data_IF_236655185668
#
_entry.id   IF_236655185668
#
_cell.length_a   1.000
_cell.length_b   1.000
_cell.length_c   1.000
_cell.angle_alpha   90.00
_cell.angle_beta   90.00
_cell.angle_gamma   90.00
#
_symmetry.space_group_name_H-M   'P 1'
#
loop_
_entity.id
_entity.type
_entity.pdbx_description
1 polymer ?
#
# COMPACT_ATOMS: atom_id res chain seq x y z
N UNK A 1 19.78 61.69 -15.70
CA UNK A 1 18.41 61.44 -15.94
C UNK A 1 18.37 60.13 -15.64
N UNK A 2 17.38 59.63 -14.87
CA UNK A 2 17.50 58.11 -14.40
C UNK A 2 15.72 57.78 -15.39
N UNK A 3 16.12 56.48 -16.37
CA UNK A 3 15.63 56.19 -16.89
C UNK A 3 14.58 55.15 -15.91
N UNK A 4 13.18 55.21 -15.43
CA UNK A 4 12.08 54.83 -14.56
C UNK A 4 12.06 53.45 -15.63
N UNK A 5 12.16 52.43 -15.49
CA UNK A 5 11.73 51.01 -16.13
C UNK A 5 10.27 50.66 -15.69
N UNK A 6 9.19 51.34 -15.64
CA UNK A 6 8.13 50.90 -15.44
C UNK A 6 7.95 49.01 -15.43
N UNK A 7 7.47 48.05 -14.49
CA UNK A 7 6.99 46.63 -14.46
C UNK A 7 6.25 46.57 -15.89
N UNK A 8 6.62 45.29 -16.75
CA UNK A 8 5.55 44.86 -17.86
C UNK A 8 4.35 43.96 -16.97
N UNK A 9 3.43 44.44 -16.73
CA UNK A 9 2.62 43.49 -16.06
C UNK A 9 2.72 42.26 -16.90
N UNK A 10 2.87 40.80 -16.37
CA UNK A 10 2.36 39.99 -17.18
C UNK A 10 1.42 39.71 -17.64
N UNK A 11 1.61 38.62 -19.28
CA UNK A 11 0.28 38.65 -19.87
C UNK A 11 -0.82 38.19 -19.38
N UNK A 12 -1.91 39.03 -19.08
CA UNK A 12 -3.21 38.26 -18.69
C UNK A 12 -3.46 37.17 -19.80
N UNK A 13 -3.75 35.33 -19.32
CA UNK A 13 -4.01 34.26 -19.97
C UNK A 13 -5.91 34.97 -20.61
N UNK A 14 -5.63 35.59 -21.92
CA UNK A 14 -7.31 35.19 -22.72
C UNK A 14 -7.55 33.89 -22.74
N UNK A 15 -8.35 33.59 -22.26
CA UNK A 15 -9.62 32.19 -22.71
C UNK A 15 -9.63 31.40 -21.48
N UNK A 16 -10.23 31.83 -19.96
CA UNK A 16 -10.90 31.30 -19.25
C UNK A 16 -12.31 30.67 -20.27
N UNK A 17 -12.27 29.54 -21.18
CA UNK A 17 -13.28 29.33 -21.22
C UNK A 17 -14.51 29.02 -20.02
N UNK A 18 -15.78 29.10 -20.11
CA UNK A 18 -16.64 29.17 -19.02
C UNK A 18 -17.02 27.76 -19.06
N UNK A 19 -16.32 27.05 -18.03
CA UNK A 19 -16.25 25.50 -17.56
C UNK A 19 -18.09 25.26 -16.76
N UNK A 20 -19.02 24.24 -17.07
CA UNK A 20 -20.36 24.24 -17.11
C UNK A 20 -20.03 24.22 -15.36
N UNK A 21 -21.02 24.35 -14.54
CA UNK A 21 -21.17 24.71 -13.03
C UNK A 21 -20.71 23.34 -12.90
N UNK A 22 -19.79 22.84 -12.73
CA UNK A 22 -19.41 22.34 -11.03
C UNK A 22 -19.70 22.87 -9.88
N UNK A 23 -20.60 22.33 -8.99
CA UNK A 23 -21.46 23.02 -7.76
C UNK A 23 -19.56 23.26 -7.29
N UNK A 24 -19.68 24.40 -6.91
CA UNK A 24 -18.40 24.67 -5.90
C UNK A 24 -18.48 23.81 -4.51
N UNK A 25 -17.55 23.11 -5.00
CA UNK A 25 -16.92 21.96 -3.42
C UNK A 25 -16.70 23.08 -2.66
N UNK A 26 -17.16 22.80 -1.39
CA UNK A 26 -16.42 22.95 0.36
C UNK A 26 -15.22 22.99 -0.20
N UNK A 27 -14.71 24.27 0.14
CA UNK A 27 -13.19 24.38 0.07
C UNK A 27 -12.34 22.88 0.99
N UNK A 28 -12.16 21.85 0.36
CA UNK A 28 -11.28 20.76 0.65
C UNK A 28 -9.98 21.39 1.36
N UNK A 29 -10.35 21.51 2.53
CA UNK A 29 -8.65 21.87 3.37
C UNK A 29 -7.17 20.63 2.34
N UNK A 30 -6.49 20.99 1.90
CA UNK A 30 -5.52 20.16 0.84
C UNK A 30 -5.03 18.72 2.16
N UNK A 31 -5.09 17.78 1.88
CA UNK A 31 -4.87 16.21 3.05
C UNK A 31 -3.24 16.58 3.55
N UNK A 32 -3.29 16.80 5.07
CA UNK A 32 -2.17 17.20 5.94
C UNK A 32 -0.55 16.14 4.95
N UNK A 33 -0.32 16.18 4.74
CA UNK A 33 0.82 15.35 4.28
C UNK A 33 1.90 14.07 4.89
N UNK A 34 2.55 14.92 6.40
CA UNK A 34 2.82 13.98 7.28
C UNK A 34 1.81 12.67 7.60
N UNK A 35 0.35 13.47 7.77
CA UNK A 35 -0.56 12.36 7.83
C UNK A 35 -0.60 11.50 6.59
N UNK A 36 -0.47 11.89 5.86
CA UNK A 36 -0.29 10.33 4.54
C UNK A 36 0.80 9.99 4.36
N UNK A 37 2.19 10.25 5.14
CA UNK A 37 3.40 9.50 5.07
C UNK A 37 2.77 8.57 6.27
N UNK A 38 2.81 9.04 6.98
CA UNK A 38 2.57 8.07 8.48
C UNK A 38 1.22 6.85 8.00
N UNK A 39 0.12 7.26 6.94
CA UNK A 39 -0.47 6.20 7.26
C UNK A 39 -0.19 5.44 5.97
N UNK A 40 0.43 5.41 5.04
CA UNK A 40 1.32 4.78 3.70
C UNK A 40 1.99 3.50 4.60
N UNK A 41 2.98 4.45 5.59
CA UNK A 41 3.89 3.68 6.28
C UNK A 41 3.37 2.25 7.12
N UNK A 42 2.10 2.57 7.84
CA UNK A 42 1.42 1.87 8.60
C UNK A 42 0.49 1.00 8.07
N UNK A 43 -0.04 1.04 6.47
CA UNK A 43 -0.52 0.11 5.90
C UNK A 43 0.49 -0.87 5.09
N UNK A 44 1.66 -0.12 4.74
CA UNK A 44 2.65 -0.96 4.29
C UNK A 44 3.40 -2.12 5.19
N UNK A 45 3.33 -1.70 6.71
CA UNK A 45 3.82 -2.50 7.81
C UNK A 45 2.96 -3.56 8.03
N UNK A 46 1.79 -3.32 8.17
CA UNK A 46 0.50 -3.80 8.26
C UNK A 46 0.42 -4.88 7.25
N UNK A 47 1.00 -4.64 6.04
CA UNK A 47 1.13 -6.19 4.97
C UNK A 47 2.01 -6.86 5.31
N UNK A 48 2.92 -6.12 5.83
CA UNK A 48 4.26 -7.42 5.92
C UNK A 48 4.20 -8.01 6.93
N UNK A 49 3.95 -7.47 8.17
CA UNK A 49 3.46 -8.36 9.66
C UNK A 49 2.21 -9.37 9.40
N UNK A 50 1.05 -9.14 8.63
CA UNK A 50 -0.01 -10.26 8.28
C UNK A 50 0.48 -10.93 7.16
N UNK A 51 1.92 -10.73 6.51
CA UNK A 51 2.01 -12.03 5.33
C UNK A 51 3.22 -12.61 6.12
N UNK A 52 3.80 -12.34 6.96
CA UNK A 52 5.08 -13.00 7.65
C UNK A 52 4.33 -13.62 8.72
N UNK A 53 3.38 -13.38 9.61
CA UNK A 53 2.66 -14.08 10.75
C UNK A 53 1.73 -15.19 9.71
N UNK A 54 0.97 -14.89 8.61
CA UNK A 54 0.81 -16.06 7.74
C UNK A 54 1.69 -16.93 7.05
N UNK A 55 2.85 -16.98 6.48
CA UNK A 55 3.80 -18.02 6.26
C UNK A 55 3.98 -18.18 7.68
N UNK A 56 4.67 -17.53 9.29
CA UNK A 56 5.04 -18.16 10.51
C UNK A 56 3.44 -19.34 10.27
N UNK A 57 2.65 -19.21 10.60
CA UNK A 57 1.25 -19.73 11.00
C UNK A 57 1.20 -21.25 9.96
N UNK A 58 1.57 -20.94 8.93
CA UNK A 58 1.76 -21.84 7.76
C UNK A 58 2.55 -23.01 8.22
N UNK A 59 3.86 -22.54 8.08
CA UNK A 59 5.34 -22.96 8.22
C UNK A 59 4.86 -23.61 10.05
N UNK A 60 4.31 -23.72 11.12
CA UNK A 60 4.29 -24.04 12.32
C UNK A 60 3.61 -25.25 12.00
N UNK A 61 2.05 -25.51 11.73
CA UNK A 61 1.29 -25.99 11.08
C UNK A 61 1.72 -27.00 10.57
N UNK A 62 2.77 -27.05 9.36
CA UNK A 62 3.48 -27.87 8.49
C UNK A 62 4.17 -28.88 9.58
N UNK A 63 4.78 -28.30 10.78
CA UNK A 63 5.80 -28.85 11.42
C UNK A 63 4.94 -30.04 12.35
N UNK A 64 3.62 -29.53 12.56
CA UNK A 64 2.86 -30.13 13.73
C UNK A 64 1.73 -30.99 13.53
N UNK A 65 1.15 -30.98 12.29
CA UNK A 65 0.58 -31.53 11.54
C UNK A 65 0.60 -33.08 11.87
N UNK A 66 1.83 -33.81 11.31
CA UNK A 66 2.35 -35.15 11.51
C UNK A 66 1.93 -35.43 12.64
N UNK A 67 2.58 -34.94 14.27
CA UNK A 67 2.26 -34.99 15.16
C UNK A 67 1.15 -35.55 15.81
N UNK A 68 0.02 -34.80 15.11
CA UNK A 68 -1.19 -34.76 15.38
C UNK A 68 -2.16 -35.95 15.35
N UNK A 69 -2.15 -37.08 14.33
CA UNK A 69 -2.91 -37.94 13.56
C UNK A 69 -3.39 -37.65 11.95
N UNK A 70 -4.88 -38.03 12.46
CA UNK A 70 -5.77 -37.65 11.38
C UNK A 70 -6.40 -36.04 11.06
N UNK A 71 -4.98 -35.26 10.97
CA UNK A 71 -5.47 -33.97 11.12
C UNK A 71 -6.04 -33.56 9.26
N UNK A 72 -6.95 -33.76 8.79
CA UNK A 72 -7.50 -34.08 7.48
C UNK A 72 -8.51 -32.69 7.66
N UNK A 73 -9.21 -32.24 9.16
CA UNK A 73 -10.00 -31.28 9.56
C UNK A 73 -9.33 -30.31 9.96
N UNK A 74 -8.22 -30.07 10.05
CA UNK A 74 -7.31 -29.10 10.78
C UNK A 74 -6.40 -28.15 9.27
N UNK A 75 -6.55 -29.45 8.43
CA UNK A 75 -5.49 -28.76 6.98
C UNK A 75 -6.91 -28.03 6.29
N UNK A 76 -7.56 -28.50 6.50
CA UNK A 76 -9.62 -27.47 5.83
C UNK A 76 -9.42 -26.29 6.48
N UNK A 77 -9.31 -26.10 7.53
CA UNK A 77 -9.61 -24.77 9.29
C UNK A 77 -8.15 -23.92 8.10
N UNK A 78 -6.87 -24.28 8.02
CA UNK A 78 -5.52 -23.79 7.88
C UNK A 78 -5.75 -23.20 6.26
N UNK A 79 -6.11 -23.92 5.86
CA UNK A 79 -6.41 -23.20 4.16
C UNK A 79 -7.58 -22.87 4.05
N UNK A 80 -8.87 -22.73 4.95
CA UNK A 80 -9.71 -21.59 4.97
C UNK A 80 -9.46 -20.58 5.39
N UNK A 81 -8.43 -20.30 6.10
CA UNK A 81 -8.11 -19.20 7.69
C UNK A 81 -7.13 -18.55 6.18
N UNK A 82 -6.34 -19.34 5.52
CA UNK A 82 -5.14 -18.46 4.62
C UNK A 82 -5.99 -18.52 3.08
N UNK A 83 -7.10 -18.90 2.42
CA UNK A 83 -7.67 -17.79 1.53
C UNK A 83 -8.49 -16.52 1.88
N UNK A 84 -9.15 -16.88 3.62
CA UNK A 84 -9.83 -15.89 3.97
C UNK A 84 -8.73 -14.76 4.40
N UNK A 85 -7.42 -14.59 4.28
CA UNK A 85 -6.66 -14.01 4.58
C UNK A 85 -6.48 -13.14 3.27
N UNK A 86 -6.44 -13.56 1.89
CA UNK A 86 -6.37 -12.88 0.47
C UNK A 86 -7.31 -12.04 0.54
N UNK A 87 -8.16 -11.48 0.50
CA UNK A 87 -8.74 -10.32 0.42
C UNK A 87 -8.38 -9.38 1.52
N UNK A 88 -7.55 -10.14 2.31
CA UNK A 88 -7.09 -8.78 3.25
C UNK A 88 -6.41 -8.32 3.25
N UNK A 89 -5.34 -9.06 2.33
CA UNK A 89 -3.98 -8.47 1.86
C UNK A 89 -4.20 -7.67 0.68
N UNK A 90 -5.21 -7.98 -0.27
CA UNK A 90 -5.42 -7.05 -1.22
C UNK A 90 -5.77 -5.53 -1.18
N UNK A 91 -6.65 -5.01 -0.21
CA UNK A 91 -7.06 -4.12 0.41
C UNK A 91 -6.10 -3.44 1.05
N UNK A 92 -5.25 -4.03 2.11
CA UNK A 92 -4.21 -3.54 2.70
C UNK A 92 -2.96 -2.77 1.31
N UNK A 93 -2.78 -3.89 0.49
CA UNK A 93 -2.11 -3.16 -0.61
C UNK A 93 -2.41 -1.76 -1.65
N UNK A 94 -4.05 -2.44 -1.57
CA UNK A 94 -4.52 -0.70 -2.20
C UNK A 94 -4.87 0.20 -1.66
N UNK A 95 -4.76 0.10 -0.09
CA UNK A 95 -4.43 1.45 0.66
C UNK A 95 -3.65 1.77 0.94
N UNK A 96 -2.38 1.02 1.19
CA UNK A 96 -1.15 1.14 1.36
C UNK A 96 -0.55 1.87 -0.06
N UNK A 97 -0.54 1.57 -1.32
CA UNK A 97 -0.49 2.12 -2.23
C UNK A 97 -0.88 3.31 -2.68
N UNK A 98 -2.46 3.24 -2.31
CA UNK A 98 -2.88 4.57 -2.46
C UNK A 98 -2.95 5.55 -1.74
N UNK A 99 -2.73 5.39 0.07
CA UNK A 99 -1.87 6.31 0.69
C UNK A 99 -0.94 6.78 0.42
N UNK A 100 0.32 5.97 -0.16
CA UNK A 100 1.75 6.60 -0.53
C UNK A 100 1.57 7.16 -2.06
N UNK A 101 1.20 6.71 -2.84
CA UNK A 101 0.83 6.99 -4.01
C UNK A 101 0.18 9.41 -3.86
N UNK A 102 -0.23 9.29 -2.99
CA UNK A 102 -0.94 10.91 -2.75
C UNK A 102 -0.01 11.35 -1.33
N UNK A 103 0.79 10.51 -0.89
CA UNK A 103 1.60 11.09 0.01
C UNK A 103 3.13 11.24 -0.55
N UNK A 104 3.04 10.72 -1.66
CA UNK A 104 4.31 11.31 -2.39
C UNK A 104 4.31 12.71 -3.49
N UNK A 105 2.61 12.76 -4.00
CA UNK A 105 1.81 13.65 -4.88
C UNK A 105 2.31 14.95 -3.81
N UNK A 106 1.84 15.03 -2.44
CA UNK A 106 1.32 16.03 -1.25
C UNK A 106 2.86 16.07 -0.76
N UNK A 107 3.92 15.22 -0.24
CA UNK A 107 5.42 15.73 0.38
C UNK A 107 5.96 16.86 0.39
N UNK A 108 5.75 17.44 1.67
CA UNK A 108 6.44 19.05 1.35
C UNK A 108 8.25 19.01 1.87
N UNK A 109 8.33 17.33 2.16
CA UNK A 109 9.77 17.72 2.83
C UNK A 109 10.37 16.07 2.36
N UNK A 110 11.45 16.11 1.92
CA UNK A 110 12.22 14.91 1.62
C UNK A 110 12.17 13.64 2.42
N UNK A 111 11.66 13.93 3.88
CA UNK A 111 11.25 12.54 5.07
C UNK A 111 10.17 12.12 4.52
N UNK A 112 8.65 13.27 4.23
CA UNK A 112 7.43 12.45 4.27
C UNK A 112 7.65 11.65 2.55
N UNK A 113 8.22 12.40 1.51
CA UNK A 113 8.48 11.68 0.20
C UNK A 113 8.99 10.42 0.58
N UNK A 114 10.03 10.26 1.22
CA UNK A 114 10.60 8.79 1.58
C UNK A 114 10.02 7.92 2.58
N UNK A 115 8.59 8.38 3.14
CA UNK A 115 8.02 7.59 4.40
C UNK A 115 7.47 6.91 3.16
N UNK A 116 6.44 7.89 2.45
CA UNK A 116 4.96 7.44 1.33
C UNK A 116 5.50 6.54 0.40
N UNK A 117 6.71 6.83 0.14
CA UNK A 117 7.54 5.63 -1.18
C UNK A 117 7.98 4.31 -0.56
N UNK A 118 8.43 4.76 1.14
CA UNK A 118 8.67 2.91 1.75
C UNK A 118 6.97 2.34 1.72
N UNK A 119 5.99 2.92 2.02
CA UNK A 119 5.16 2.55 2.09
C UNK A 119 3.96 1.96 1.19
N UNK A 120 4.62 2.83 0.19
CA UNK A 120 4.16 1.98 -1.20
C UNK A 120 4.66 0.52 -1.50
N UNK A 121 6.24 0.98 -1.83
CA UNK A 121 7.13 -0.22 -1.75
C UNK A 121 6.66 -1.62 -0.68
N UNK A 122 6.56 -1.12 0.66
CA UNK A 122 6.32 -2.41 1.32
C UNK A 122 4.78 -2.73 1.47
N UNK A 123 3.90 -2.18 0.98
CA UNK A 123 2.17 -2.90 0.71
C UNK A 123 2.74 -3.38 -0.86
N UNK A 124 3.49 -3.39 -2.05
CA UNK A 124 3.61 -3.94 -3.17
C UNK A 124 4.60 -4.90 -2.67
N UNK A 125 5.40 -4.92 -2.12
CA UNK A 125 6.76 -6.45 -2.29
C UNK A 125 6.11 -7.68 -1.36
N UNK A 126 5.33 -7.17 -0.12
CA UNK A 126 5.26 -8.52 0.72
C UNK A 126 4.04 -9.77 -0.41
N UNK A 127 3.62 -9.25 -1.24
CA UNK A 127 3.42 -10.66 -2.41
C UNK A 127 4.42 -11.47 -2.75
N UNK A 128 6.11 -11.23 -2.52
CA UNK A 128 6.91 -11.68 -2.71
C UNK A 128 7.22 -12.63 -2.07
N UNK A 129 7.01 -12.74 -0.75
CA UNK A 129 6.77 -13.40 0.12
C UNK A 129 6.02 -14.46 0.27
N UNK A 130 4.87 -13.97 -0.34
CA UNK A 130 3.87 -15.10 -0.16
C UNK A 130 3.84 -15.93 -1.82
N UNK A 131 4.52 -15.56 -2.79
CA UNK A 131 4.91 -16.40 -3.68
C UNK A 131 6.11 -16.92 -4.05
N UNK A 132 6.98 -16.94 -3.22
CA UNK A 132 8.51 -17.43 -2.52
C UNK A 132 8.03 -18.27 -1.33
N UNK A 133 6.71 -18.49 -0.83
CA UNK A 133 6.53 -19.26 0.04
C UNK A 133 5.87 -20.39 -0.41
N UNK A 134 4.97 -20.03 -1.19
CA UNK A 134 3.48 -20.68 -2.11
C UNK A 134 4.55 -21.81 -2.90
N UNK A 135 5.94 -21.13 -3.69
CA UNK A 135 6.36 -21.51 -4.55
C UNK A 135 7.21 -22.89 -3.88
N UNK A 136 7.49 -22.61 -2.90
CA UNK A 136 8.86 -23.43 -2.04
C UNK A 136 7.30 -24.86 -1.50
N UNK A 137 6.36 -24.56 -0.82
CA UNK A 137 5.53 -25.51 -0.36
C UNK A 137 5.29 -26.41 -1.91
N UNK A 138 4.71 -26.19 -2.69
CA UNK A 138 4.59 -26.54 -4.40
C UNK A 138 5.39 -27.47 -4.84
N UNK A 139 7.20 -27.29 -4.95
CA UNK A 139 8.23 -27.84 -4.74
C UNK A 139 8.64 -29.16 -3.94
N UNK A 140 8.30 -28.74 -2.74
CA UNK A 140 7.99 -29.64 -1.73
C UNK A 140 7.13 -31.14 -1.99
N UNK A 141 5.78 -30.72 -2.09
CA UNK A 141 4.89 -31.46 -2.73
C UNK A 141 5.12 -32.60 -3.99
N UNK A 142 5.97 -31.53 -4.71
CA UNK A 142 6.06 -32.11 -6.13
C UNK A 142 7.42 -32.80 -5.96
N UNK A 143 8.27 -33.10 -4.90
CA UNK A 143 9.69 -34.19 -4.49
C UNK A 143 9.32 -35.33 -3.45
N UNK A 144 7.97 -35.10 -3.39
CA UNK A 144 7.92 -36.54 -2.37
C UNK A 144 6.70 -36.95 -2.90
#
# INVERSE_FOLDING_TARGET
>A
MSNGQRPVAPPQAAGAYPQPGYPQGVPVSPPNPSALARKALAWGVAAWVVSVLTIVGAVAFALTAPAMGDASGLGTIVFIAQVGILPLLIVLTIMGSNAGLKGMAYASTPREFTMSKLGKRLSETHWILLVLAFGAECIREMAN
#
